data_IF_873824941636
#
_entry.id   IF_873824941636
#
_cell.length_a   1.000
_cell.length_b   1.000
_cell.length_c   1.000
_cell.angle_alpha   90.00
_cell.angle_beta   90.00
_cell.angle_gamma   90.00
#
_symmetry.space_group_name_H-M   'P 1'
#
loop_
_entity.id
_entity.type
_entity.pdbx_description
1 polymer ?
#
# COMPACT_ATOMS: atom_id res chain seq x y z
N UNK A 1 -30.27 5.72 -2.53
CA UNK A 1 -29.82 6.69 -1.51
C UNK A 1 -29.07 5.78 -0.93
N UNK A 2 -27.47 5.89 -0.39
CA UNK A 2 -26.61 5.31 0.92
C UNK A 2 -27.31 4.08 1.59
N UNK A 3 -28.33 4.60 2.28
CA UNK A 3 -28.83 3.48 3.16
C UNK A 3 -29.52 2.52 2.64
N UNK A 4 -29.75 2.24 1.57
CA UNK A 4 -30.57 1.30 0.57
C UNK A 4 -29.07 0.14 0.42
N UNK A 5 -27.44 0.60 0.14
CA UNK A 5 -26.38 0.43 -0.44
C UNK A 5 -26.27 -0.53 1.36
N UNK A 6 -26.06 0.23 1.97
CA UNK A 6 -25.71 -0.83 3.18
C UNK A 6 -26.93 -1.76 3.97
N UNK A 7 -27.89 -1.22 4.01
CA UNK A 7 -29.00 -2.62 4.09
C UNK A 7 -29.12 -3.72 3.13
N UNK A 8 -28.68 -3.86 1.91
CA UNK A 8 -28.60 -4.76 1.16
C UNK A 8 -27.76 -5.21 0.76
N UNK A 9 -26.39 -4.42 0.56
CA UNK A 9 -24.96 -5.14 0.34
C UNK A 9 -24.54 -5.61 1.46
N UNK A 10 -25.00 -5.17 2.91
CA UNK A 10 -24.10 -5.60 4.18
C UNK A 10 -25.02 -6.12 5.25
N UNK A 11 -26.29 -6.15 4.77
CA UNK A 11 -27.24 -6.70 5.67
C UNK A 11 -27.66 -6.19 6.90
N UNK A 12 -27.27 -5.14 7.28
CA UNK A 12 -27.60 -4.02 8.11
C UNK A 12 -26.64 -3.54 9.15
N UNK A 13 -25.45 -4.61 9.07
CA UNK A 13 -24.08 -4.57 9.86
C UNK A 13 -23.63 -3.23 9.76
N UNK A 14 -23.53 -1.89 9.09
CA UNK A 14 -23.35 -0.70 9.33
C UNK A 14 -24.46 0.27 9.16
N UNK A 15 -25.37 0.90 10.28
CA UNK A 15 -25.77 1.99 9.91
C UNK A 15 -25.17 2.88 9.41
N UNK A 16 -24.03 3.24 9.14
CA UNK A 16 -23.62 4.38 8.38
C UNK A 16 -22.06 4.43 7.62
N UNK A 17 -21.99 5.40 6.62
CA UNK A 17 -21.32 4.90 5.32
C UNK A 17 -19.83 5.19 6.68
N UNK A 18 -19.70 6.13 7.22
CA UNK A 18 -18.69 6.42 8.51
C UNK A 18 -18.32 4.93 9.00
N UNK A 19 -19.48 4.36 10.23
CA UNK A 19 -19.49 2.92 10.70
C UNK A 19 -18.33 1.80 9.79
N UNK A 20 -18.76 1.69 8.44
CA UNK A 20 -18.32 0.85 7.19
C UNK A 20 -16.95 0.99 7.17
N UNK A 21 -16.55 2.46 6.85
CA UNK A 21 -15.06 3.17 6.30
C UNK A 21 -14.21 2.55 7.46
N UNK A 22 -14.87 2.75 9.07
CA UNK A 22 -14.36 2.99 10.34
C UNK A 22 -13.58 1.33 10.55
N UNK A 23 -14.82 0.20 10.10
CA UNK A 23 -14.48 -0.58 10.81
C UNK A 23 -14.02 -1.61 9.64
N UNK A 24 -13.68 -1.37 8.11
CA UNK A 24 -12.40 -1.48 7.31
C UNK A 24 -11.28 -0.81 7.69
N UNK A 25 -11.27 -0.08 8.25
CA UNK A 25 -10.13 0.50 8.40
C UNK A 25 -9.14 -0.34 9.75
N UNK A 26 -10.40 -0.79 10.74
CA UNK A 26 -9.76 -1.57 12.16
C UNK A 26 -9.45 -2.88 11.50
N UNK A 27 -10.28 -3.53 10.94
CA UNK A 27 -10.05 -4.65 9.88
C UNK A 27 -8.76 -4.75 9.62
N UNK A 28 -8.28 -3.92 9.14
CA UNK A 28 -6.73 -4.12 7.85
C UNK A 28 -5.55 -3.54 9.15
N UNK A 29 -5.87 -2.91 10.15
CA UNK A 29 -5.06 -3.05 10.84
C UNK A 29 -4.71 -3.79 11.88
N UNK A 30 -6.06 -4.30 12.25
CA UNK A 30 -5.43 -5.85 12.83
C UNK A 30 -4.95 -7.14 12.25
N UNK A 31 -5.02 -6.89 10.68
CA UNK A 31 -4.50 -7.75 9.77
C UNK A 31 -2.91 -7.33 9.79
N UNK A 32 -2.09 -6.29 10.47
CA UNK A 32 -0.87 -5.79 9.87
C UNK A 32 -0.03 -7.11 10.67
N UNK A 33 -0.02 -7.89 11.74
CA UNK A 33 0.80 -8.41 11.92
C UNK A 33 0.60 -9.88 10.67
N UNK A 34 -0.53 -9.51 9.70
CA UNK A 34 -0.51 -10.86 8.74
C UNK A 34 0.03 -10.29 7.15
N UNK A 35 0.46 -9.51 7.15
CA UNK A 35 0.86 -8.86 5.66
C UNK A 35 2.36 -9.62 5.42
N UNK A 36 1.33 -10.38 4.51
CA UNK A 36 2.52 -11.42 2.91
C UNK A 36 3.58 -10.79 2.84
N UNK A 37 4.93 -11.16 3.26
CA UNK A 37 6.42 -10.88 3.03
C UNK A 37 6.02 -10.55 1.16
N UNK A 38 6.47 -9.29 0.94
CA UNK A 38 6.60 -9.35 -0.98
C UNK A 38 8.13 -8.75 -0.80
N UNK A 39 8.24 -9.20 -2.33
CA UNK A 39 10.06 -8.60 -2.83
C UNK A 39 9.76 -7.87 -4.29
N UNK A 40 10.03 -6.36 -4.33
CA UNK A 40 10.20 -5.66 -5.25
C UNK A 40 11.20 -4.93 -5.67
N UNK A 41 11.49 -4.29 -7.10
CA UNK A 41 12.45 -3.97 -7.53
C UNK A 41 13.10 -2.52 -6.77
N UNK A 42 13.79 -2.65 -6.30
CA UNK A 42 14.34 -1.46 -5.41
C UNK A 42 14.46 0.30 -5.43
N UNK A 43 13.59 0.79 -6.09
CA UNK A 43 13.46 2.31 -6.67
C UNK A 43 14.77 3.39 -6.23
N UNK A 44 15.41 3.00 -5.41
CA UNK A 44 16.44 3.80 -4.78
C UNK A 44 17.86 3.30 -5.78
N UNK A 45 18.17 2.35 -6.65
CA UNK A 45 18.80 2.03 -6.98
C UNK A 45 18.93 2.39 -9.00
N UNK A 46 19.84 2.11 -9.36
CA UNK A 46 19.92 2.66 -10.95
C UNK A 46 19.99 1.78 -11.35
N UNK A 47 19.19 1.77 -12.41
CA UNK A 47 19.51 0.69 -14.01
C UNK A 47 20.84 0.87 -14.25
N UNK A 48 21.17 -0.53 -14.98
CA UNK A 48 20.50 -1.41 -14.98
C UNK A 48 20.32 -1.83 -13.83
N UNK A 49 20.86 -2.42 -12.74
CA UNK A 49 21.11 -3.16 -11.73
C UNK A 49 19.89 -2.92 -10.43
N UNK A 50 18.94 -2.91 -11.09
CA UNK A 50 17.68 -2.54 -9.93
C UNK A 50 17.72 -3.60 -8.88
N UNK A 51 18.33 -3.57 -8.13
CA UNK A 51 18.55 -4.45 -6.85
C UNK A 51 16.94 -4.54 -6.10
N UNK A 52 17.41 -6.26 -5.35
CA UNK A 52 15.52 -6.12 -5.17
C UNK A 52 15.49 -6.06 -3.71
N UNK A 53 14.67 -5.52 -2.98
CA UNK A 53 13.76 -5.14 -1.66
C UNK A 53 12.33 -6.07 -0.94
N UNK A 54 12.75 -6.99 -0.11
CA UNK A 54 12.26 -7.34 0.65
C UNK A 54 11.18 -6.75 2.08
N UNK A 55 10.48 -6.78 1.61
CA UNK A 55 9.71 -6.24 3.54
C UNK A 55 8.85 -7.92 3.92
N UNK A 56 8.91 -7.74 5.64
CA UNK A 56 7.84 -8.96 5.71
C UNK A 56 7.27 -8.85 6.89
N UNK A 57 6.98 -7.39 7.36
CA UNK A 57 5.45 -6.58 7.96
C UNK A 57 5.73 -5.34 7.49
N UNK A 58 4.66 -5.33 7.86
CA UNK A 58 3.79 -3.46 8.02
C UNK A 58 5.09 -2.23 8.68
N UNK A 59 6.05 -2.60 9.46
CA UNK A 59 6.93 -1.62 10.28
C UNK A 59 8.24 -1.37 9.10
N UNK A 60 8.63 -2.63 8.37
CA UNK A 60 9.66 -2.19 7.29
C UNK A 60 8.93 -1.51 6.22
N UNK A 61 7.55 -1.77 5.85
CA UNK A 61 7.02 -0.62 5.15
C UNK A 61 6.82 0.65 5.53
N UNK A 62 6.41 0.96 6.58
CA UNK A 62 6.28 2.13 7.25
C UNK A 62 8.06 2.98 7.07
N UNK A 63 8.41 2.05 7.54
CA UNK A 63 10.17 2.87 7.81
C UNK A 63 10.66 3.28 6.36
N UNK A 64 10.37 2.34 5.13
CA UNK A 64 10.59 2.74 3.78
C UNK A 64 9.75 4.01 3.12
N UNK A 65 8.27 4.08 3.73
CA UNK A 65 7.44 5.35 3.23
C UNK A 65 8.14 6.80 3.59
N UNK A 66 8.91 6.24 5.30
CA UNK A 66 9.17 7.82 5.92
C UNK A 66 10.25 8.03 5.10
N UNK A 67 11.74 6.77 5.12
CA UNK A 67 12.46 7.47 4.18
C UNK A 67 12.43 8.16 2.61
N UNK A 68 11.38 7.88 2.44
CA UNK A 68 10.85 8.21 0.83
C UNK A 68 10.04 9.61 1.17
N UNK A 69 9.59 9.73 1.58
CA UNK A 69 8.59 11.28 2.60
C UNK A 69 9.69 11.74 2.65
N UNK A 70 11.07 11.69 3.78
CA UNK A 70 12.07 12.39 4.19
C UNK A 70 12.29 12.80 2.74
N UNK A 71 13.20 11.82 1.88
CA UNK A 71 13.73 11.97 0.42
C UNK A 71 13.28 13.16 -0.17
N UNK A 72 11.73 13.58 -0.50
CA UNK A 72 10.83 14.51 -1.29
C UNK A 72 11.02 15.50 -0.70
N UNK A 73 10.96 15.34 0.58
CA UNK A 73 10.83 16.48 1.61
C UNK A 73 12.29 17.52 1.33
N UNK A 74 13.65 16.84 1.35
CA UNK A 74 14.29 17.34 1.39
C UNK A 74 15.01 17.29 0.10
N UNK A 75 14.75 17.03 -0.90
CA UNK A 75 15.09 16.84 -2.34
C UNK A 75 15.01 17.93 -2.95
N UNK A 76 16.15 18.74 -3.69
CA UNK A 76 15.94 19.73 -4.78
C UNK A 76 14.71 19.66 -5.54
N UNK A 77 13.85 21.18 -5.46
CA UNK A 77 13.04 20.72 -6.31
C UNK A 77 13.09 21.89 -8.02
N UNK A 78 13.37 21.13 -8.70
CA UNK A 78 13.97 21.84 -10.12
C UNK A 78 12.66 21.94 -10.59
N UNK A 79 12.44 23.28 -11.86
CA UNK A 79 11.48 23.92 -12.64
C UNK A 79 10.69 22.91 -13.23
N UNK A 80 10.89 22.16 -13.50
CA UNK A 80 10.41 20.47 -14.52
C UNK A 80 10.15 19.54 -13.59
N UNK A 81 10.04 19.65 -12.25
CA UNK A 81 9.74 18.18 -11.45
C UNK A 81 8.75 17.31 -11.56
N UNK A 82 8.25 16.39 -12.18
CA UNK A 82 7.43 15.71 -12.22
C UNK A 82 7.31 14.42 -11.17
N UNK A 83 6.13 14.58 -10.08
CA UNK A 83 6.19 13.61 -8.87
C UNK A 83 5.66 12.49 -9.38
N UNK A 84 5.48 11.84 -10.71
CA UNK A 84 5.03 10.71 -11.22
C UNK A 84 6.14 10.10 -10.75
N UNK A 85 7.47 10.77 -11.94
CA UNK A 85 8.70 10.20 -12.15
C UNK A 85 9.89 10.37 -11.17
N UNK A 86 9.83 11.03 -10.50
CA UNK A 86 11.02 12.04 -9.70
C UNK A 86 10.79 11.29 -8.02
N UNK A 87 9.26 11.17 -7.56
CA UNK A 87 8.90 11.25 -5.93
C UNK A 87 9.48 9.77 -5.32
N UNK A 88 10.28 9.82 -4.50
CA UNK A 88 10.27 8.37 -3.76
C UNK A 88 9.38 7.65 -3.62
N UNK A 89 8.50 8.47 -3.30
CA UNK A 89 6.77 8.05 -2.61
C UNK A 89 6.25 7.46 -3.91
N UNK A 90 6.15 8.18 -4.88
CA UNK A 90 5.54 7.77 -5.92
C UNK A 90 6.26 6.27 -6.45
N UNK A 91 7.48 5.97 -6.45
CA UNK A 91 8.29 5.06 -7.00
C UNK A 91 8.28 4.05 -5.90
N UNK A 92 8.26 4.17 -4.69
CA UNK A 92 8.30 3.18 -4.06
C UNK A 92 6.87 2.56 -4.15
N UNK A 93 5.40 3.56 -4.03
CA UNK A 93 4.59 3.14 -4.07
C UNK A 93 4.15 2.01 -5.19
N UNK A 94 4.57 2.10 -6.38
CA UNK A 94 4.67 1.95 -7.45
C UNK A 94 5.00 0.14 -7.49
N UNK A 95 6.33 0.69 -6.99
CA UNK A 95 6.97 -0.96 -6.88
C UNK A 95 6.18 -1.96 -6.00
N UNK A 96 6.13 -1.78 -4.72
CA UNK A 96 5.42 -2.40 -3.94
C UNK A 96 4.11 -2.80 -4.72
N UNK A 97 2.94 -1.91 -5.19
CA UNK A 97 1.56 -2.17 -5.71
C UNK A 97 1.71 -3.23 -6.58
N UNK A 98 3.14 -2.73 -7.75
CA UNK A 98 3.17 -4.08 -8.37
C UNK A 98 3.48 -5.40 -8.22
N UNK A 99 4.55 -5.53 -7.13
CA UNK A 99 4.88 -6.40 -6.87
C UNK A 99 3.24 -7.48 -5.89
N UNK A 100 2.78 -6.63 -5.25
CA UNK A 100 1.72 -7.19 -4.76
C UNK A 100 0.68 -7.66 -5.70
N UNK A 101 0.43 -7.02 -6.95
CA UNK A 101 -0.62 -7.14 -8.14
C UNK A 101 -0.52 -8.45 -8.20
N UNK A 102 1.08 -8.62 -8.59
CA UNK A 102 1.34 -9.82 -9.36
C UNK A 102 1.74 -10.99 -8.27
N UNK A 103 1.72 -10.96 -6.94
CA UNK A 103 1.91 -11.69 -6.05
C UNK A 103 0.54 -12.46 -5.85
N UNK A 104 -0.42 -11.53 -5.98
CA UNK A 104 -2.20 -11.43 -5.60
C UNK A 104 -3.05 -11.75 -6.43
N UNK A 105 -2.41 -12.25 -8.15
CA UNK A 105 -3.06 -12.43 -9.00
C UNK A 105 -3.90 -11.81 -9.48
N UNK A 106 -3.86 -9.89 -9.61
CA UNK A 106 -4.55 -8.92 -9.55
C UNK A 106 -5.70 -8.53 -8.30
N UNK A 107 -4.83 -8.71 -7.05
CA UNK A 107 -5.46 -8.82 -5.99
C UNK A 107 -6.35 -9.78 -5.67
N UNK A 108 -6.99 -10.78 -6.63
CA UNK A 108 -7.76 -12.00 -6.23
C UNK A 108 -7.42 -12.39 -5.37
N UNK A 109 -6.48 -12.58 -4.82
CA UNK A 109 -6.26 -12.99 -3.45
C UNK A 109 -5.75 -12.32 -2.33
N UNK A 110 -5.72 -12.72 -1.05
CA UNK A 110 -5.52 -11.40 0.24
C UNK A 110 -4.02 -10.73 0.04
N UNK A 111 -3.35 -9.75 0.14
CA UNK A 111 -2.31 -9.89 1.02
C UNK A 111 -2.08 -9.89 1.72
N UNK A 112 -2.58 -10.65 2.66
CA UNK A 112 -2.69 -10.73 4.10
C UNK A 112 -2.85 -12.22 3.90
N UNK A 113 -1.93 -13.05 4.89
CA UNK A 113 -2.19 -14.26 5.33
C UNK A 113 -3.30 -14.92 5.92
N UNK A 114 -4.12 -15.78 5.78
CA UNK A 114 -5.21 -16.25 5.94
C UNK A 114 -4.57 -16.87 7.23
N UNK A 115 -4.83 -16.34 8.57
CA UNK A 115 -4.98 -17.67 9.73
C UNK A 115 -5.88 -18.62 9.26
N UNK A 116 -5.61 -19.38 9.09
CA UNK A 116 -6.35 -20.83 9.74
C UNK A 116 -6.77 -20.99 11.55
#
# INVERSE_FOLDING_TARGET
TDELVLKKVFDGKYKTWAEFKTAMYQERVDQFGNLKQVTFKDPTKPWPSYGTKTINNVDELQALMDQAVLKDAEGPRWSNYDPEIDSAVHKLKRAIFKAYLDQTNDFRSSIFENKK
#
